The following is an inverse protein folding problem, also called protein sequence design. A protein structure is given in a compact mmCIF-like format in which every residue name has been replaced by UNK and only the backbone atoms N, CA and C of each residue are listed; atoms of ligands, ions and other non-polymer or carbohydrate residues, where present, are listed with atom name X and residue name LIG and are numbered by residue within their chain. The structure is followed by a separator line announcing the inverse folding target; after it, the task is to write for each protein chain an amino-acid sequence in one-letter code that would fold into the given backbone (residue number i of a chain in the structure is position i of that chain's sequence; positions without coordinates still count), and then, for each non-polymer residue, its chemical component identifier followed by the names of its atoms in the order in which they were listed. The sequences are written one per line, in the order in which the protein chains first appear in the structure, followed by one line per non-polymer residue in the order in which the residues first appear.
data_IF_962293697316
#
_entry.id   IF_962293697316
#
_cell.length_a   1.000
_cell.length_b   1.000
_cell.length_c   1.000
_cell.angle_alpha   90.00
_cell.angle_beta   90.00
_cell.angle_gamma   90.00
#
_symmetry.space_group_name_H-M   'P 1'
#
loop_
_entity.id
_entity.type
_entity.pdbx_description
1 polymer ?
#
# COMPACT_ATOMS: atom_id res chain seq x y z
N UNK A 1 -31.09 23.85 18.71
CA UNK A 1 -30.65 23.43 19.76
C UNK A 1 -30.30 21.88 20.17
N UNK A 2 -29.28 21.34 19.27
CA UNK A 2 -28.92 19.86 20.03
C UNK A 2 -29.03 19.44 21.20
N UNK A 3 -29.68 18.51 21.55
CA UNK A 3 -29.72 18.32 23.15
C UNK A 3 -28.21 17.87 23.59
N UNK A 4 -27.30 18.27 24.40
CA UNK A 4 -26.05 17.69 25.00
C UNK A 4 -25.70 15.95 24.70
N UNK A 5 -27.04 15.44 25.01
CA UNK A 5 -26.21 14.15 24.98
C UNK A 5 -26.55 13.56 23.62
N UNK A 6 -26.99 13.85 22.77
CA UNK A 6 -27.29 13.39 21.01
C UNK A 6 -25.89 13.93 20.54
N UNK A 7 -25.17 15.34 21.14
CA UNK A 7 -23.56 15.07 20.30
C UNK A 7 -22.58 14.38 20.97
N UNK A 8 -22.66 14.03 21.77
CA UNK A 8 -21.87 13.03 22.79
C UNK A 8 -21.92 11.67 22.11
N UNK A 9 -23.24 11.04 21.97
CA UNK A 9 -23.32 9.88 21.39
C UNK A 9 -22.59 10.06 19.70
N UNK A 10 -22.68 10.73 19.51
CA UNK A 10 -22.00 10.79 18.06
C UNK A 10 -20.76 11.11 17.74
N UNK A 11 -20.39 11.89 18.73
CA UNK A 11 -18.88 11.83 18.74
C UNK A 11 -18.26 10.59 19.55
N UNK A 12 -18.86 9.75 20.24
CA UNK A 12 -18.66 8.42 20.48
C UNK A 12 -18.50 7.28 19.69
N UNK A 13 -19.74 7.39 18.62
CA UNK A 13 -19.69 6.72 17.50
C UNK A 13 -18.93 7.43 16.28
N UNK A 14 -18.33 7.78 16.01
CA UNK A 14 -17.79 8.88 15.05
C UNK A 14 -15.81 8.28 15.68
N UNK A 15 -15.61 8.37 17.19
CA UNK A 15 -14.19 8.06 17.30
C UNK A 15 -14.44 6.71 17.64
N UNK A 16 -15.62 5.51 17.90
CA UNK A 16 -15.69 4.32 17.33
C UNK A 16 -15.11 3.83 15.93
N UNK A 17 -16.13 4.27 15.31
CA UNK A 17 -15.79 3.94 13.09
C UNK A 17 -14.43 4.51 13.30
N UNK A 18 -13.76 5.28 13.97
CA UNK A 18 -12.35 5.89 13.26
C UNK A 18 -11.16 4.89 13.85
N UNK A 19 -11.58 4.27 15.31
CA UNK A 19 -10.63 2.58 15.66
C UNK A 19 -11.12 2.00 15.12
N UNK A 20 -12.19 1.18 14.68
CA UNK A 20 -12.81 0.37 13.94
C UNK A 20 -12.73 0.14 11.91
N UNK A 21 -12.24 1.38 12.07
CA UNK A 21 -12.16 1.25 10.32
C UNK A 21 -10.21 0.27 9.66
N UNK A 22 -9.73 0.20 10.56
CA UNK A 22 -8.67 -0.76 10.54
C UNK A 22 -8.55 -2.21 10.05
N UNK A 23 -9.53 -2.58 11.32
CA UNK A 23 -10.34 -3.99 11.74
C UNK A 23 -11.60 -4.37 10.23
N UNK A 24 -11.78 -3.60 10.16
CA UNK A 24 -13.01 -3.18 8.70
C UNK A 24 -12.50 -3.31 7.23
N UNK A 25 -11.22 -3.11 6.80
CA UNK A 25 -10.15 -3.18 5.84
C UNK A 25 -9.70 -4.58 5.88
N UNK A 26 -9.50 -5.30 6.87
CA UNK A 26 -8.97 -6.73 6.96
C UNK A 26 -9.96 -7.92 6.72
N UNK A 27 -11.22 -7.37 6.04
CA UNK A 27 -11.94 -8.58 5.54
C UNK A 27 -12.58 -8.68 4.03
N UNK A 28 -11.88 -7.03 3.27
CA UNK A 28 -12.48 -6.85 2.09
C UNK A 28 -11.57 -7.15 0.81
N UNK A 29 -12.06 -8.55 0.11
CA UNK A 29 -11.23 -9.44 -0.70
C UNK A 29 -11.08 -7.98 -2.13
N UNK A 30 -9.70 -8.16 -2.12
CA UNK A 30 -8.93 -7.07 -3.18
C UNK A 30 -8.76 -5.75 -2.13
N UNK A 31 -8.94 -5.83 -0.78
CA UNK A 31 -8.60 -4.68 0.17
C UNK A 31 -7.62 -5.39 1.30
N UNK A 32 -7.53 -6.53 1.06
CA UNK A 32 -6.22 -6.65 1.91
C UNK A 32 -4.43 -6.98 1.33
N UNK A 33 -3.98 -6.07 1.92
CA UNK A 33 -2.27 -6.66 1.09
C UNK A 33 -1.15 -7.68 1.39
N UNK A 34 -2.32 -8.29 2.22
CA UNK A 34 -1.92 -9.98 2.75
C UNK A 34 -2.45 -10.76 1.62
N UNK A 35 -3.94 -10.28 1.16
CA UNK A 35 -4.42 -11.48 -0.11
C UNK A 35 -4.19 -10.84 -1.33
N UNK A 36 -4.10 -9.23 -1.60
CA UNK A 36 -3.83 -9.08 -2.91
C UNK A 36 -2.16 -9.62 -3.31
N UNK A 37 -1.74 -10.10 -4.49
CA UNK A 37 -0.87 -11.10 -4.77
C UNK A 37 0.00 -10.22 -6.16
N UNK A 38 0.84 -10.10 -5.80
CA UNK A 38 2.06 -9.39 -7.19
C UNK A 38 1.44 -10.33 -8.38
N UNK A 39 0.81 -11.38 -8.68
CA UNK A 39 0.13 -12.31 -10.02
C UNK A 39 -1.29 -11.32 -9.98
N UNK A 40 -1.88 -10.47 -8.84
CA UNK A 40 -3.24 -9.96 -9.10
C UNK A 40 -2.57 -8.29 -9.37
N UNK A 41 -1.47 -7.73 -8.81
CA UNK A 41 -0.77 -6.63 -9.30
C UNK A 41 -0.67 -6.73 -11.35
N UNK A 42 0.12 -7.68 -11.70
CA UNK A 42 0.44 -7.86 -12.69
C UNK A 42 -0.70 -7.61 -13.99
N UNK A 43 -2.11 -8.45 -13.75
CA UNK A 43 -3.41 -8.65 -13.88
C UNK A 43 -4.07 -7.27 -14.22
N UNK A 44 -3.99 -6.34 -12.84
CA UNK A 44 -4.91 -5.08 -12.82
C UNK A 44 -3.82 -4.12 -13.81
N UNK A 45 -2.55 -4.29 -13.93
CA UNK A 45 -1.23 -3.08 -14.74
C UNK A 45 -1.79 -3.51 -16.05
N UNK A 46 -2.12 -4.90 -16.63
CA UNK A 46 -2.26 -5.32 -17.61
C UNK A 46 -3.69 -4.78 -18.22
N UNK A 47 -4.72 -4.80 -17.47
CA UNK A 47 -5.71 -4.01 -17.84
C UNK A 47 -5.91 -2.60 -17.85
N UNK A 48 -6.39 -1.91 -18.67
CA UNK A 48 -6.86 -0.68 -18.80
C UNK A 48 -8.04 -0.15 -17.65
N UNK A 49 -8.33 -0.73 -17.09
CA UNK A 49 -9.77 -0.79 -16.49
C UNK A 49 -9.65 -0.37 -14.83
N UNK A 50 -8.08 -0.70 -14.57
CA UNK A 50 -7.49 -0.93 -13.25
C UNK A 50 -6.79 -0.41 -12.87
N UNK A 51 -6.75 1.03 -13.39
CA UNK A 51 -5.31 1.57 -13.43
C UNK A 51 -5.39 2.59 -11.97
N UNK A 52 -6.62 2.62 -11.16
CA UNK A 52 -6.73 3.23 -10.10
C UNK A 52 -5.99 2.05 -8.84
N UNK A 53 -6.77 0.62 -9.24
CA UNK A 53 -6.25 -0.56 -8.13
C UNK A 53 -4.28 -0.29 -8.07
N UNK A 54 -3.52 -0.36 -9.18
CA UNK A 54 -2.18 -0.41 -8.91
C UNK A 54 -1.82 0.97 -8.50
N UNK A 55 -2.30 2.05 -8.63
CA UNK A 55 -1.65 3.30 -7.69
C UNK A 55 -1.92 2.78 -6.17
N UNK A 56 -3.26 2.46 -5.84
CA UNK A 56 -3.76 2.01 -4.81
C UNK A 56 -3.06 0.81 -4.04
N UNK A 57 -2.56 -0.45 -4.85
CA UNK A 57 -1.65 -1.07 -4.18
C UNK A 57 -0.54 -0.15 -4.03
N UNK A 58 0.28 0.58 -4.81
CA UNK A 58 1.66 1.04 -4.62
C UNK A 58 1.54 1.80 -3.14
N UNK A 59 1.18 2.89 -2.74
CA UNK A 59 0.51 3.60 -2.23
C UNK A 59 0.10 2.79 -0.95
N UNK A 60 -0.42 1.75 -0.68
CA UNK A 60 -0.31 0.84 0.03
C UNK A 60 0.96 0.56 0.57
N UNK A 61 1.06 -0.57 -0.26
CA UNK A 61 2.67 -1.08 -0.06
C UNK A 61 3.51 0.00 0.56
N UNK A 62 3.57 0.84 -0.18
CA UNK A 62 4.74 2.16 0.47
C UNK A 62 4.33 2.63 1.83
N UNK A 63 3.13 2.75 2.12
CA UNK A 63 2.66 3.48 3.45
C UNK A 63 3.02 2.61 4.52
N UNK A 64 2.50 1.19 3.97
CA UNK A 64 3.11 -0.09 5.02
C UNK A 64 4.75 -0.18 5.57
N UNK A 65 5.33 0.17 4.78
CA UNK A 65 6.69 0.09 4.86
C UNK A 65 7.06 1.45 5.35
N UNK A 66 6.35 2.74 5.62
CA UNK A 66 6.71 3.81 5.95
C UNK A 66 6.33 3.86 7.55
N UNK A 67 5.05 2.59 7.75
CA UNK A 67 4.91 2.38 8.96
C UNK A 67 5.93 1.68 10.08
N UNK A 68 6.57 1.32 9.35
CA UNK A 68 7.81 0.25 10.21
C UNK A 68 8.76 1.12 10.01
N UNK A 69 9.12 1.81 8.93
CA UNK A 69 10.53 2.38 9.02
C UNK A 69 10.58 3.94 8.45
N UNK A 70 10.43 4.88 9.32
CA UNK A 70 10.51 6.11 8.74
C UNK A 70 11.49 6.53 7.74
N UNK A 71 12.85 6.02 7.48
CA UNK A 71 13.68 6.22 6.64
C UNK A 71 13.35 6.09 5.22
N UNK A 72 11.99 5.57 4.98
CA UNK A 72 11.49 5.60 3.27
C UNK A 72 10.40 6.78 3.42
N UNK A 73 10.28 7.38 5.02
CA UNK A 73 9.17 8.43 4.07
C UNK A 73 9.63 9.36 3.22
N UNK A 74 9.25 10.02 1.79
CA UNK A 74 9.76 10.74 0.86
C UNK A 74 8.55 11.36 0.27
N UNK A 75 7.97 12.34 -0.41
CA UNK A 75 7.14 13.15 -0.46
C UNK A 75 6.57 12.40 -1.98
N UNK A 76 5.08 12.00 -1.39
CA UNK A 76 5.07 11.13 -2.98
C UNK A 76 4.38 11.93 -4.23
N UNK A 77 4.84 11.27 -5.56
CA UNK A 77 4.87 12.48 -6.60
C UNK A 77 4.64 11.45 -7.46
N UNK A 78 4.40 12.00 -8.89
CA UNK A 78 4.51 10.86 -10.07
C UNK A 78 5.58 10.32 -10.43
N UNK A 79 6.78 10.86 -10.16
CA UNK A 79 8.15 10.42 -10.68
C UNK A 79 8.32 9.26 -9.49
N UNK A 80 7.66 9.12 -8.23
CA UNK A 80 8.32 7.95 -7.41
C UNK A 80 7.43 6.93 -7.49
N UNK A 81 6.16 7.05 -7.88
CA UNK A 81 4.86 6.35 -8.44
C UNK A 81 5.19 5.36 -9.81
N UNK A 82 5.62 6.18 -10.76
CA UNK A 82 6.73 5.66 -11.96
C UNK A 82 7.54 4.49 -11.87
N UNK A 83 8.60 4.83 -10.66
CA UNK A 83 9.57 4.29 -10.48
C UNK A 83 9.15 3.11 -9.55
N UNK A 84 8.64 3.27 -8.61
CA UNK A 84 7.91 2.14 -7.63
C UNK A 84 7.18 0.79 -8.64
N UNK A 85 5.89 1.42 -9.39
CA UNK A 85 5.53 0.78 -10.63
C UNK A 85 6.59 -0.43 -10.98
N UNK A 86 7.64 0.27 -11.67
CA UNK A 86 8.22 -0.55 -12.87
C UNK A 86 8.71 -1.57 -11.69
N UNK A 87 9.59 -1.08 -10.29
CA UNK A 87 10.51 -1.99 -10.12
C UNK A 87 8.93 -3.40 -9.19
N UNK A 88 7.98 -2.83 -8.96
CA UNK A 88 7.06 -3.76 -8.94
C UNK A 88 6.45 -4.93 -9.70
N UNK A 89 7.08 -4.41 -11.38
CA UNK A 89 6.87 -5.15 -12.44
C UNK A 89 7.73 -6.09 -12.17
N UNK A 90 8.94 -5.70 -12.40
CA UNK A 90 10.31 -6.65 -12.12
C UNK A 90 9.89 -7.32 -10.80
N UNK A 91 9.62 -7.08 -10.02
CA UNK A 91 9.51 -8.22 -8.90
C UNK A 91 8.45 -9.46 -8.77
N UNK A 92 7.16 -9.09 -9.92
CA UNK A 92 6.07 -9.47 -9.70
C UNK A 92 6.05 -10.35 -10.57
N UNK A 93 6.51 -10.00 -11.80
CA UNK A 93 7.29 -10.95 -12.77
C UNK A 93 8.05 -12.02 -12.35
N UNK A 94 9.13 -11.62 -11.48
CA UNK A 94 9.50 -13.07 -10.66
C UNK A 94 8.66 -13.98 -10.00
N UNK A 95 8.33 -13.56 -9.04
CA UNK A 95 7.95 -13.80 -8.46
C UNK A 95 6.16 -13.82 -7.41
N UNK A 96 5.63 -14.05 -8.54
CA UNK A 96 3.90 -13.92 -8.87
C UNK A 96 3.06 -13.99 -7.51
N UNK A 97 3.54 -15.13 -6.59
CA UNK A 97 2.98 -15.76 -5.55
C UNK A 97 3.31 -14.96 -3.92
N UNK A 98 4.45 -13.73 -4.71
CA UNK A 98 3.94 -12.92 -3.37
C UNK A 98 3.00 -12.13 -3.02
N UNK A 99 2.40 -11.66 -1.93
CA UNK A 99 1.72 -10.97 -1.32
C UNK A 99 2.18 -9.66 -1.25
N UNK A 100 1.32 -8.19 -1.23
CA UNK A 100 2.15 -7.29 -1.74
C UNK A 100 2.66 -6.68 -1.04
N UNK A 101 2.62 -6.45 0.77
CA UNK A 101 3.95 -6.55 1.24
C UNK A 101 5.30 -7.00 0.94
N UNK A 102 4.92 -8.36 0.97
CA UNK A 102 6.20 -8.74 0.61
C UNK A 102 6.62 -8.44 -0.74
N UNK A 103 6.20 -8.36 -1.78
CA UNK A 103 6.74 -7.61 -3.00
C UNK A 103 7.34 -6.07 -2.70
N UNK A 104 6.30 -5.32 -1.71
CA UNK A 104 7.02 -4.07 -1.21
C UNK A 104 8.35 -4.30 -0.58
N UNK A 105 8.37 -5.19 0.01
CA UNK A 105 10.19 -5.45 1.00
C UNK A 105 10.84 -5.76 -0.15
N UNK A 106 11.04 -6.63 -1.33
CA UNK A 106 11.92 -6.66 -2.10
C UNK A 106 11.75 -5.66 -3.00
N UNK A 107 10.84 -4.98 -3.42
CA UNK A 107 11.03 -3.62 -3.95
C UNK A 107 11.87 -2.60 -3.58
N UNK A 108 11.89 -2.34 -1.63
CA UNK A 108 12.67 -1.58 -1.27
C UNK A 108 13.83 -1.71 -1.09
N UNK A 109 14.09 -3.39 -0.81
CA UNK A 109 15.42 -4.24 -0.48
C UNK A 109 16.75 -3.66 -2.52
N UNK A 110 15.74 -3.96 -3.76
CA UNK A 110 16.44 -3.33 -4.36
C UNK A 110 16.99 -2.28 -4.96
N UNK A 111 15.93 -1.46 -4.36
CA UNK A 111 16.33 0.08 -4.14
C UNK A 111 17.55 0.47 -3.97
N UNK A 112 17.66 -0.36 -2.05
CA UNK A 112 18.61 -0.14 -1.15
C UNK A 112 19.97 -0.47 -2.05
N UNK A 113 20.09 -2.26 -2.77
CA UNK A 113 21.19 -2.58 -2.97
C UNK A 113 21.78 -2.08 -4.21
N UNK A 114 20.86 -0.86 -5.25
CA UNK A 114 21.23 -0.11 -6.31
C UNK A 114 21.59 1.23 -5.91
N UNK A 115 21.42 1.66 -4.57
CA UNK A 115 21.87 3.22 -3.74
C UNK A 115 23.79 2.47 -3.16
N UNK A 116 23.69 1.34 -2.84
CA UNK A 116 25.12 1.06 -2.45
C UNK A 116 26.29 1.08 -4.18
N UNK A 117 27.12 2.07 -4.09
CA UNK A 117 27.95 2.04 -5.14
C UNK A 117 28.33 0.72 -5.42
N UNK A 118 28.37 -0.22 -6.64
CA UNK A 118 29.15 -1.17 -6.79
C UNK A 118 30.64 -0.76 -6.39
N UNK A 119 31.33 -1.59 -5.31
CA UNK A 119 32.53 -1.23 -4.61
C UNK A 119 33.48 -1.26 -5.59
N UNK A 120 34.26 0.17 -5.49
CA UNK A 120 35.66 0.50 -5.97
C UNK A 120 36.64 -0.40 -5.14
#
# INVERSE_FOLDING_TARGET
MLKKPAAILILVLMLGAVVAAPALAEGVPGLDPRQYTAGQFLRDVESKDNSEMVGLAILWGYGYMCGKDESFIQPMNDSLIEGLTFKYLVVCKERPQLNLIQATQEVMRLSEALKRPAGN
#
